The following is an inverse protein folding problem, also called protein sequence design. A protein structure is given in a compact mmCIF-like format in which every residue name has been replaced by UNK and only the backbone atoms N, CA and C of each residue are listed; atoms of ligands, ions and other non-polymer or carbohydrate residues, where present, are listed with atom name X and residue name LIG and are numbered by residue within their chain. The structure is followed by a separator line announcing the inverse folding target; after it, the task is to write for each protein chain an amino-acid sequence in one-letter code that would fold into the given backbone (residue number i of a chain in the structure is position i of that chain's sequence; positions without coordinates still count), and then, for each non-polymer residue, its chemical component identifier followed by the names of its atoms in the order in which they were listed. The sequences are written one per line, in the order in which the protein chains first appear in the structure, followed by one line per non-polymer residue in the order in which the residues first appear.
data_IF_502330743886
#
_entry.id   IF_502330743886
#
_cell.length_a   1.000
_cell.length_b   1.000
_cell.length_c   1.000
_cell.angle_alpha   90.00
_cell.angle_beta   90.00
_cell.angle_gamma   90.00
#
_symmetry.space_group_name_H-M   'P 1'
#
loop_
_entity.id
_entity.type
_entity.pdbx_description
1 polymer ?
#
# COMPACT_ATOMS: atom_id res chain seq x y z
N UNK A 1 1.88 13.84 -19.71
CA UNK A 1 2.21 12.92 -18.45
C UNK A 1 1.63 13.98 -17.21
N UNK A 2 0.74 13.21 -15.74
CA UNK A 2 -0.04 14.11 -15.48
C UNK A 2 0.38 13.11 -13.96
N UNK A 3 0.51 13.90 -13.07
CA UNK A 3 1.04 13.33 -11.31
C UNK A 3 -0.12 13.34 -10.63
N UNK A 4 -0.58 12.67 -9.95
CA UNK A 4 -1.11 12.71 -8.64
C UNK A 4 -0.20 12.20 -7.25
N UNK A 5 -0.60 13.35 -6.39
CA UNK A 5 0.07 13.08 -4.89
C UNK A 5 -1.42 12.15 -3.95
N UNK A 6 -1.08 10.89 -3.52
CA UNK A 6 -2.50 11.26 -1.75
C UNK A 6 -1.85 10.87 -1.09
N UNK A 7 -1.94 12.30 -0.16
CA UNK A 7 -0.88 12.68 1.17
C UNK A 7 -0.95 11.43 2.39
N UNK A 8 -0.22 10.99 3.43
CA UNK A 8 -1.09 10.38 4.94
C UNK A 8 -1.80 11.43 5.48
N UNK A 9 -2.62 12.46 4.95
CA UNK A 9 -3.74 12.87 5.30
C UNK A 9 -4.95 12.42 4.90
N UNK A 10 -4.82 12.04 3.80
CA UNK A 10 -5.80 11.61 2.90
C UNK A 10 -5.83 10.38 3.24
N UNK A 11 -4.98 9.57 3.33
CA UNK A 11 -4.93 8.11 3.54
C UNK A 11 -5.82 7.59 5.14
N UNK A 12 -4.94 8.35 5.85
CA UNK A 12 -5.58 8.43 7.48
C UNK A 12 -7.21 8.68 7.54
N UNK A 13 -8.00 9.44 6.79
CA UNK A 13 -8.88 9.88 7.09
C UNK A 13 -10.40 8.98 6.21
N UNK A 14 -9.50 8.21 5.52
CA UNK A 14 -9.95 6.92 5.09
C UNK A 14 -11.05 5.52 6.20
N UNK A 15 -11.60 5.25 5.77
CA UNK A 15 -11.43 4.32 6.73
C UNK A 15 -11.18 3.18 6.28
N UNK A 16 -10.62 2.60 5.02
CA UNK A 16 -10.33 1.62 4.05
C UNK A 16 -8.73 1.25 4.87
N UNK A 17 -8.81 -0.14 5.22
CA UNK A 17 -7.25 -0.94 5.48
C UNK A 17 -6.40 -0.89 4.60
N UNK A 18 -6.93 -1.21 3.66
CA UNK A 18 -6.33 -1.44 2.02
C UNK A 18 -5.66 0.03 1.27
N UNK A 19 -4.88 -0.06 0.69
CA UNK A 19 -4.54 1.21 0.00
C UNK A 19 -5.09 1.58 -1.28
N UNK A 20 -5.41 0.19 -2.12
CA UNK A 20 -5.92 0.70 -3.44
C UNK A 20 -7.23 0.94 -3.72
N UNK A 21 -7.99 0.45 -2.60
CA UNK A 21 -9.40 1.42 -3.05
C UNK A 21 -9.57 3.04 -2.12
N UNK A 22 -7.89 3.48 -1.45
CA UNK A 22 -8.12 4.68 -1.51
C UNK A 22 -7.50 5.37 -2.36
N UNK A 23 -6.72 4.76 -3.29
CA UNK A 23 -5.91 5.32 -4.61
C UNK A 23 -7.56 5.84 -5.46
N UNK A 24 -7.94 4.42 -6.11
CA UNK A 24 -9.24 4.70 -6.42
C UNK A 24 -10.38 5.88 -6.14
N UNK A 25 -10.54 5.96 -5.18
CA UNK A 25 -11.26 7.09 -4.74
C UNK A 25 -10.82 8.63 -5.04
N UNK A 26 -9.08 8.69 -4.91
CA UNK A 26 -8.32 9.85 -4.95
C UNK A 26 -7.96 10.01 -6.07
N UNK A 27 -7.36 9.28 -7.06
CA UNK A 27 -6.51 9.62 -8.65
C UNK A 27 -7.94 9.10 -9.31
N UNK A 28 -7.40 10.44 -10.18
CA UNK A 28 -9.06 10.30 -11.36
C UNK A 28 -8.02 9.51 -12.69
N UNK A 29 -9.30 8.71 -12.69
CA UNK A 29 -8.62 7.88 -14.19
C UNK A 29 -7.71 6.78 -13.58
N UNK A 30 -7.57 6.43 -11.86
CA UNK A 30 -7.04 4.69 -11.36
C UNK A 30 -8.47 4.10 -10.99
N UNK A 31 -8.50 3.22 -11.79
CA UNK A 31 -9.59 1.91 -11.13
C UNK A 31 -9.18 0.61 -10.59
N UNK A 32 -9.96 0.14 -9.47
CA UNK A 32 -8.99 -1.06 -8.91
C UNK A 32 -10.24 -2.01 -9.04
N UNK A 33 -10.29 -2.93 -9.36
CA UNK A 33 -11.06 -3.94 -9.38
C UNK A 33 -11.20 -4.80 -7.96
N UNK A 34 -12.29 -4.74 -6.89
CA UNK A 34 -12.20 -5.02 -5.88
C UNK A 34 -13.67 -5.63 -5.66
N UNK A 35 -13.01 -7.64 -5.43
CA UNK A 35 -13.92 -8.48 -4.76
C UNK A 35 -14.41 -8.68 -3.49
N UNK A 36 -14.24 -8.36 -2.35
CA UNK A 36 -14.96 -8.28 -1.10
C UNK A 36 -15.18 -6.85 -0.33
N UNK A 37 -15.23 -7.03 1.05
CA UNK A 37 -15.56 -5.93 1.32
C UNK A 37 -14.35 -5.67 2.34
N UNK A 38 -13.53 -6.22 2.33
CA UNK A 38 -12.00 -5.80 2.75
C UNK A 38 -10.80 -7.13 1.89
N UNK A 39 -9.73 -6.61 1.45
CA UNK A 39 -8.99 -7.09 0.60
C UNK A 39 -9.44 -7.47 -1.14
N UNK A 40 -8.50 -8.13 -1.63
CA UNK A 40 -8.81 -8.55 -3.03
C UNK A 40 -9.09 -10.14 -3.18
N UNK A 41 -8.54 -11.11 -2.32
CA UNK A 41 -8.48 -11.95 -2.00
C UNK A 41 -7.67 -12.47 -3.61
N UNK A 42 -6.94 -14.00 -2.75
CA UNK A 42 -5.66 -14.59 -3.54
C UNK A 42 -5.99 -15.74 -4.19
N UNK A 43 -7.76 -16.00 -4.57
CA UNK A 43 -7.62 -16.95 -5.70
C UNK A 43 -7.57 -16.74 -6.62
N UNK A 44 -7.16 -17.44 -7.49
CA UNK A 44 -7.34 -17.66 -9.15
C UNK A 44 -7.50 -16.80 -10.00
N UNK A 45 -7.48 -15.83 -10.42
CA UNK A 45 -7.86 -14.67 -11.24
C UNK A 45 -8.50 -13.43 -10.15
N UNK A 46 -8.17 -13.57 -9.13
CA UNK A 46 -8.97 -12.78 -7.72
C UNK A 46 -7.72 -11.36 -7.43
N UNK A 47 -6.79 -11.56 -7.63
CA UNK A 47 -5.96 -10.37 -7.64
C UNK A 47 -6.43 -9.05 -8.41
N UNK A 48 -6.20 -7.93 -7.72
CA UNK A 48 -7.19 -6.68 -8.76
C UNK A 48 -6.54 -6.59 -9.63
N UNK A 49 -7.12 -6.19 -10.47
CA UNK A 49 -6.54 -5.45 -11.88
C UNK A 49 -6.29 -3.95 -11.40
N UNK A 50 -5.16 -3.52 -11.31
CA UNK A 50 -4.76 -1.66 -11.47
C UNK A 50 -4.88 -1.26 -12.72
N UNK A 51 -6.24 -0.44 -13.19
CA UNK A 51 -6.03 0.32 -14.27
C UNK A 51 -6.00 1.82 -14.10
N UNK A 52 -5.04 2.33 -15.28
CA UNK A 52 -5.17 3.86 -15.10
C UNK A 52 -5.37 4.38 -16.18
N UNK A 53 -6.57 5.39 -17.06
CA UNK A 53 -7.21 5.45 -17.81
C UNK A 53 -7.21 4.45 -18.90
N UNK A 54 -7.97 3.16 -18.31
CA UNK A 54 -8.40 1.91 -18.93
C UNK A 54 -7.35 1.58 -19.41
N UNK A 55 -5.93 1.58 -19.13
CA UNK A 55 -4.69 0.71 -19.35
C UNK A 55 -4.07 -0.16 -18.10
N UNK A 56 -4.15 -1.34 -17.77
CA UNK A 56 -3.76 -2.12 -16.83
C UNK A 56 -3.78 -3.77 -16.62
N UNK A 57 -4.66 -4.45 -18.01
CA UNK A 57 -4.51 -5.80 -17.92
C UNK A 57 -2.82 -5.95 -18.58
N UNK A 58 -2.76 -6.80 -18.01
CA UNK A 58 -1.28 -7.55 -18.22
C UNK A 58 -0.39 -6.66 -17.39
N UNK A 59 -0.36 -6.51 -16.05
CA UNK A 59 0.70 -5.92 -15.34
C UNK A 59 1.57 -4.27 -16.44
N UNK A 60 0.53 -3.74 -16.86
CA UNK A 60 0.63 -2.79 -17.61
C UNK A 60 1.10 -1.13 -16.62
N UNK A 61 0.56 -1.43 -15.45
CA UNK A 61 0.37 -0.49 -14.14
C UNK A 61 1.64 -0.52 -13.55
N UNK A 62 2.80 -0.11 -13.33
CA UNK A 62 4.08 -0.69 -12.27
C UNK A 62 3.82 -0.17 -11.03
N UNK A 63 3.89 -1.22 -9.97
CA UNK A 63 3.99 -0.54 -8.59
C UNK A 63 5.15 -0.70 -8.04
N UNK A 64 5.45 0.60 -7.36
CA UNK A 64 7.02 0.52 -6.57
C UNK A 64 6.66 0.71 -5.03
N UNK A 65 7.30 0.23 -4.26
CA UNK A 65 7.64 0.06 -2.86
C UNK A 65 9.35 0.48 -2.37
N UNK A 66 8.59 2.46 -2.19
CA UNK A 66 10.08 2.89 -1.70
C UNK A 66 10.64 3.16 -3.04
N UNK A 67 10.07 3.42 -4.24
CA UNK A 67 10.88 2.89 -5.96
C UNK A 67 11.99 1.62 -5.90
N UNK A 68 11.46 0.56 -5.32
CA UNK A 68 11.71 -0.62 -6.03
C UNK A 68 10.39 -1.35 -6.70
N UNK A 69 10.86 -1.73 -7.37
CA UNK A 69 9.16 -2.56 -8.64
C UNK A 69 8.90 -3.72 -7.37
N UNK A 70 7.61 -4.03 -7.67
CA UNK A 70 6.86 -4.68 -6.56
C UNK A 70 6.09 -5.78 -7.46
N UNK A 71 7.02 -7.63 -7.49
CA UNK A 71 6.33 -8.75 -8.06
C UNK A 71 6.15 -9.42 -7.56
N UNK A 72 4.93 -10.46 -7.67
CA UNK A 72 4.79 -11.40 -7.60
C UNK A 72 5.30 -12.44 -8.38
N UNK A 73 6.01 -12.78 -7.94
CA UNK A 73 6.60 -14.85 -8.54
C UNK A 73 7.02 -14.30 -10.05
N UNK A 74 6.67 -15.71 -10.71
CA UNK A 74 6.88 -15.16 -12.40
C UNK A 74 5.83 -14.80 -13.07
N UNK A 75 5.15 -14.20 -12.44
CA UNK A 75 3.52 -13.66 -13.14
C UNK A 75 3.60 -12.25 -13.34
N UNK A 76 4.56 -11.53 -12.69
CA UNK A 76 4.96 -10.11 -12.40
C UNK A 76 3.25 -9.23 -12.03
N UNK A 77 2.86 -9.88 -11.26
CA UNK A 77 1.67 -9.47 -10.64
C UNK A 77 1.98 -8.85 -9.54
N UNK A 78 1.15 -7.63 -9.23
CA UNK A 78 1.26 -7.07 -8.12
C UNK A 78 0.52 -7.89 -6.77
N UNK A 79 0.58 -7.90 -5.43
CA UNK A 79 -0.16 -8.07 -4.61
C UNK A 79 -1.09 -7.23 -3.93
N UNK A 80 -2.61 -6.92 -4.21
CA UNK A 80 -3.07 -5.50 -3.86
C UNK A 80 -3.33 -5.88 -1.86
N UNK A 81 -2.97 -7.32 -2.04
CA UNK A 81 -3.35 -7.25 -0.35
C UNK A 81 -2.12 -6.71 1.04
N UNK A 82 -1.03 -7.24 0.10
CA UNK A 82 0.16 -6.74 0.60
C UNK A 82 0.13 -4.98 0.78
N UNK A 83 -0.48 -4.26 0.16
CA UNK A 83 -0.82 -2.42 0.57
C UNK A 83 -1.43 -2.39 1.24
N UNK A 84 -1.35 -2.06 2.45
CA UNK A 84 -2.05 -1.94 3.49
C UNK A 84 -1.63 0.11 3.86
N UNK A 85 -2.99 1.00 4.06
CA UNK A 85 -2.79 2.12 4.08
C UNK A 85 -2.19 2.73 5.32
N UNK A 86 -2.31 2.10 6.70
CA UNK A 86 -1.17 2.46 7.59
C UNK A 86 0.29 2.64 7.48
N UNK A 87 0.90 1.66 6.45
CA UNK A 87 2.23 1.84 6.10
C UNK A 87 3.12 2.94 5.65
N UNK A 88 1.70 3.37 4.85
CA UNK A 88 2.13 4.55 3.69
C UNK A 88 2.07 5.78 4.33
N UNK A 89 3.06 6.48 3.85
CA UNK A 89 3.52 8.25 4.19
C UNK A 89 2.58 8.56 3.14
N UNK A 90 2.92 8.42 1.80
CA UNK A 90 1.88 8.93 0.12
C UNK A 90 2.80 8.27 0.04
N UNK A 91 2.00 7.90 -1.75
CA UNK A 91 1.52 7.66 -2.72
C UNK A 91 1.81 8.79 -4.02
N UNK A 92 2.60 8.23 -4.55
CA UNK A 92 2.89 8.96 -5.94
C UNK A 92 2.35 8.45 -7.46
N UNK A 93 1.43 9.35 -7.83
CA UNK A 93 0.90 8.23 -9.01
C UNK A 93 1.12 9.03 -10.54
N UNK A 94 2.02 8.24 -11.32
CA UNK A 94 2.35 8.61 -12.78
C UNK A 94 1.22 7.91 -13.51
N UNK A 95 0.54 9.16 -13.72
CA UNK A 95 -1.07 8.78 -14.86
C UNK A 95 -0.83 8.69 -16.23
N UNK A 96 -0.23 7.77 -17.45
CA UNK A 96 0.11 7.85 -18.38
C UNK A 96 1.56 6.97 -18.98
N UNK A 97 2.06 6.97 -20.13
CA UNK A 97 3.02 5.90 -19.91
C UNK A 97 4.80 6.60 -19.38
N UNK A 98 4.60 5.86 -18.88
CA UNK A 98 6.28 5.87 -17.62
C UNK A 98 7.31 4.78 -18.50
N UNK A 99 7.18 4.19 -19.33
CA UNK A 99 8.03 3.40 -20.23
C UNK A 99 9.32 3.76 -20.08
N UNK A 100 9.42 4.79 -20.60
CA UNK A 100 10.73 5.25 -20.55
C UNK A 100 11.57 5.40 -19.77
N UNK A 101 11.02 5.60 -18.65
CA UNK A 101 11.80 5.76 -17.16
C UNK A 101 12.11 4.18 -16.25
N UNK A 102 10.80 4.09 -16.15
CA UNK A 102 10.25 2.43 -15.86
C UNK A 102 10.41 1.10 -15.86
N UNK A 103 10.38 1.51 -17.69
CA UNK A 103 10.58 0.26 -18.26
C UNK A 103 9.23 0.16 -18.66
N UNK A 104 9.06 -1.19 -19.55
CA UNK A 104 7.93 -2.20 -20.30
C UNK A 104 6.55 -2.04 -19.28
N UNK A 105 6.49 -2.19 -17.93
CA UNK A 105 5.70 -2.36 -17.37
C UNK A 105 4.78 -1.58 -16.71
N UNK A 106 5.44 -0.50 -17.49
CA UNK A 106 4.73 1.12 -16.81
C UNK A 106 4.02 1.62 -17.94
N UNK A 107 3.10 0.99 -18.91
CA UNK A 107 2.56 1.74 -19.70
C UNK A 107 1.21 2.03 -19.87
N UNK A 108 0.68 2.11 -18.86
CA UNK A 108 -0.24 2.42 -18.12
C UNK A 108 -0.33 3.84 -16.99
N UNK A 109 1.10 3.66 -15.99
CA UNK A 109 1.48 4.72 -15.25
C UNK A 109 2.51 3.63 -14.24
N UNK A 110 2.68 4.44 -13.06
CA UNK A 110 3.31 4.27 -12.28
C UNK A 110 2.71 4.44 -10.76
N UNK A 111 2.85 4.14 -9.63
CA UNK A 111 2.43 3.82 -9.06
C UNK A 111 3.63 3.57 -7.38
N UNK A 112 4.17 4.52 -7.22
CA UNK A 112 5.33 4.79 -5.89
C UNK A 112 4.63 4.73 -4.74
N UNK A 113 4.29 3.83 -3.72
CA UNK A 113 3.88 3.48 -2.79
C UNK A 113 5.14 3.89 -1.84
N UNK A 114 5.29 5.19 -0.92
CA UNK A 114 6.43 5.46 -0.12
C UNK A 114 6.26 5.36 1.09
N UNK A 115 6.74 4.35 2.13
CA UNK A 115 6.39 4.06 3.52
C UNK A 115 7.03 4.49 4.30
N UNK A 116 6.24 4.58 5.69
CA UNK A 116 6.56 5.27 6.90
C UNK A 116 7.73 5.29 7.17
N UNK A 117 8.48 6.50 8.20
CA UNK A 117 9.55 6.26 8.71
C UNK A 117 9.21 7.46 9.60
N UNK A 118 9.88 7.07 10.85
CA UNK A 118 9.96 8.12 11.97
C UNK A 118 11.23 9.37 11.49
N UNK A 119 10.71 10.41 11.45
CA UNK A 119 11.70 11.60 11.38
C UNK A 119 11.81 12.23 12.37
N UNK A 120 11.04 12.51 13.31
CA UNK A 120 11.02 13.01 14.19
C UNK A 120 11.67 12.72 15.26
N UNK A 121 12.50 12.87 16.66
CA UNK A 121 12.90 12.29 17.41
C UNK A 121 12.03 11.58 18.96
N UNK A 122 12.27 11.05 19.20
CA UNK A 122 11.45 10.11 19.90
C UNK A 122 10.32 8.87 19.35
N UNK A 123 9.51 8.68 20.37
CA UNK A 123 8.30 7.89 20.23
C UNK A 123 6.81 8.01 19.63
N UNK A 124 6.58 7.41 18.65
CA UNK A 124 4.95 7.55 18.25
C UNK A 124 4.18 6.12 18.04
N UNK A 125 3.34 6.10 18.61
CA UNK A 125 2.17 5.23 18.73
C UNK A 125 1.12 5.57 18.44
N UNK A 126 0.76 4.61 17.30
CA UNK A 126 -0.78 5.70 16.74
C UNK A 126 -1.34 3.47 16.80
N UNK A 127 -2.66 3.82 17.50
CA UNK A 127 -3.69 2.72 17.25
C UNK A 127 -5.05 2.61 17.14
N UNK A 128 -5.43 1.94 16.37
CA UNK A 128 -6.64 2.15 15.47
C UNK A 128 -7.85 0.89 15.57
N UNK A 129 -8.57 0.72 15.89
CA UNK A 129 -10.05 -0.26 15.97
C UNK A 129 -11.33 0.03 15.41
N UNK A 130 -11.68 -0.58 14.51
CA UNK A 130 -13.30 -0.02 13.39
C UNK A 130 -13.83 -1.60 13.56
N UNK A 131 -15.41 -1.16 13.69
CA UNK A 131 -16.42 -2.18 13.73
C UNK A 131 -17.28 -1.44 12.84
N UNK A 132 -17.53 -3.18 11.65
CA UNK A 132 -18.82 -1.87 10.93
C UNK A 132 -19.70 -3.48 10.52
N UNK A 133 -20.69 -3.39 10.02
CA UNK A 133 -21.30 -4.56 9.18
C UNK A 133 -20.51 -5.46 8.56
N UNK A 134 -21.77 -6.42 8.78
CA UNK A 134 -20.92 -8.25 8.55
C UNK A 134 -19.92 -8.83 9.35
N UNK A 135 -20.04 -7.98 10.48
CA UNK A 135 -19.04 -8.54 11.77
C UNK A 135 -17.61 -8.32 11.15
N UNK A 136 -17.85 -7.20 10.42
CA UNK A 136 -15.96 -6.53 10.27
C UNK A 136 -15.05 -5.81 10.83
N UNK A 137 -14.06 -6.17 11.46
CA UNK A 137 -13.09 -5.84 12.46
C UNK A 137 -11.92 -5.55 11.82
N UNK A 138 -11.27 -4.13 12.35
CA UNK A 138 -10.26 -4.05 11.65
C UNK A 138 -9.81 -3.38 12.91
N UNK A 139 -8.13 -3.82 12.76
CA UNK A 139 -7.17 -3.68 13.74
C UNK A 139 -5.91 -3.55 13.58
N UNK A 140 -5.18 -2.27 14.12
CA UNK A 140 -4.13 -1.47 13.48
C UNK A 140 -3.65 -1.03 14.85
N UNK A 141 -2.17 -1.34 14.64
CA UNK A 141 -0.98 -0.56 15.73
C UNK A 141 -0.01 -0.41 15.04
N UNK A 142 0.78 0.64 15.28
CA UNK A 142 1.61 1.06 14.60
C UNK A 142 3.02 1.80 15.51
N UNK A 143 4.15 1.77 15.50
CA UNK A 143 5.03 2.25 16.31
C UNK A 143 6.48 2.84 15.66
N UNK A 144 6.60 4.01 15.69
CA UNK A 144 7.74 4.86 15.20
C UNK A 144 9.12 5.25 16.33
N UNK A 145 10.39 5.25 16.11
CA UNK A 145 10.87 5.26 17.29
C UNK A 145 12.56 5.93 16.16
N UNK A 146 12.32 7.11 16.64
CA UNK A 146 13.66 7.96 15.98
C UNK A 146 14.70 7.93 17.84
N UNK A 147 16.06 8.15 17.20
CA UNK A 147 17.42 7.88 18.25
C UNK A 147 18.60 8.24 17.56
N UNK A 148 18.60 9.56 17.49
CA UNK A 148 19.73 10.18 16.92
C UNK A 148 20.13 9.92 15.32
N UNK A 149 21.37 8.81 14.98
CA UNK A 149 21.10 8.06 14.10
C UNK A 149 20.17 6.57 13.31
N UNK A 150 19.40 6.18 14.11
CA UNK A 150 18.59 4.99 14.50
C UNK A 150 16.79 5.62 14.23
N UNK A 151 16.25 4.85 13.16
CA UNK A 151 15.24 5.05 13.44
C UNK A 151 14.85 3.46 12.89
N UNK A 152 13.09 3.52 13.33
CA UNK A 152 12.71 2.16 13.10
C UNK A 152 11.23 2.56 12.51
N UNK A 153 9.71 1.79 12.15
CA UNK A 153 8.74 2.06 12.14
C UNK A 153 8.49 0.47 12.43
N UNK A 154 7.36 0.12 12.24
CA UNK A 154 6.69 -1.58 12.95
C UNK A 154 5.34 -1.28 12.80
N UNK A 155 4.70 -1.78 12.33
CA UNK A 155 3.08 -1.90 12.03
C UNK A 155 2.67 -3.34 11.72
N UNK A 156 1.37 -3.73 12.11
CA UNK A 156 0.59 -5.00 12.50
C UNK A 156 -1.20 -4.50 12.55
N UNK A 157 -1.64 -5.27 11.19
CA UNK A 157 -3.09 -5.01 11.00
C UNK A 157 -3.52 -6.47 10.89
N UNK A 158 -4.69 -6.05 11.50
CA UNK A 158 -5.62 -7.57 10.96
C UNK A 158 -6.93 -7.33 10.79
N UNK A 159 -7.66 -7.44 9.79
CA UNK A 159 -8.64 -7.65 9.45
C UNK A 159 -9.70 -8.63 9.17
N UNK A 160 -11.04 -8.57 9.23
CA UNK A 160 -11.50 -9.99 9.16
C UNK A 160 -13.03 -9.03 9.03
N UNK A 161 -14.04 -9.99 8.08
CA UNK A 161 -15.59 -10.28 7.84
C UNK A 161 -15.89 -11.21 7.54
N UNK A 162 -17.34 -11.83 7.70
CA UNK A 162 -18.11 -12.39 7.31
C UNK A 162 -18.38 -12.55 6.57
N UNK A 163 -18.41 -10.85 5.78
CA UNK A 163 -19.05 -11.24 4.41
C UNK A 163 -20.32 -10.51 3.72
N UNK A 164 -20.94 -9.93 2.77
CA UNK A 164 -22.27 -9.69 2.11
C UNK A 164 -22.56 -10.86 1.64
N UNK A 165 -22.11 -11.98 1.41
CA UNK A 165 -22.69 -13.11 0.64
C UNK A 165 -22.27 -14.13 0.91
N UNK A 166 -22.42 -15.65 0.86
CA UNK A 166 -22.14 -16.86 0.42
C UNK A 166 -20.64 -16.63 0.40
N UNK A 167 -19.83 -17.56 1.11
CA UNK A 167 -18.56 -17.37 0.66
C UNK A 167 -17.57 -16.48 0.19
N UNK A 168 -18.11 -15.40 1.07
CA UNK A 168 -16.93 -13.93 1.23
C UNK A 168 -16.76 -13.47 2.38
N UNK A 169 -16.37 -14.74 3.37
CA UNK A 169 -15.79 -14.40 3.96
C UNK A 169 -13.89 -14.37 4.44
N UNK A 170 -13.23 -13.10 4.87
CA UNK A 170 -12.45 -12.72 4.70
C UNK A 170 -11.23 -12.69 5.83
N UNK A 171 -10.10 -12.57 5.82
CA UNK A 171 -9.51 -13.15 7.15
C UNK A 171 -7.97 -12.50 6.55
N UNK A 172 -7.03 -11.72 7.01
CA UNK A 172 -5.72 -11.04 6.66
C UNK A 172 -5.19 -10.65 8.11
N UNK A 173 -4.04 -10.77 8.15
CA UNK A 173 -2.79 -10.44 9.42
C UNK A 173 -1.75 -9.74 8.31
N UNK A 174 -1.30 -8.55 8.25
CA UNK A 174 0.16 -8.22 8.20
C UNK A 174 0.83 -7.68 8.36
N UNK A 175 2.32 -7.43 8.65
CA UNK A 175 3.13 -7.24 8.86
C UNK A 175 3.83 -6.24 8.06
N UNK A 176 4.62 -5.45 9.09
CA UNK A 176 5.84 -4.97 8.02
C UNK A 176 6.60 -3.97 9.31
N UNK A 177 7.88 -4.33 8.92
CA UNK A 177 8.99 -3.47 9.51
C UNK A 177 9.72 -2.85 8.93
N UNK A 178 10.33 -1.47 9.35
CA UNK A 178 11.07 -0.82 8.47
C UNK A 178 12.11 -0.25 9.49
N UNK A 179 13.63 -0.38 9.19
CA UNK A 179 14.40 -0.01 10.20
C UNK A 179 15.55 0.87 9.33
N UNK A 180 15.85 2.07 9.73
CA UNK A 180 16.96 2.72 8.95
C UNK A 180 18.06 3.31 10.23
N UNK A 181 19.34 2.98 9.39
CA UNK A 181 20.49 4.11 10.42
C UNK A 181 21.06 4.84 9.40
N UNK A 182 21.74 6.21 10.05
CA UNK A 182 22.16 7.46 9.58
C UNK A 182 23.59 7.36 9.87
N UNK A 183 24.42 6.74 8.56
CA UNK A 183 25.69 6.72 8.94
C UNK A 183 26.18 8.17 9.15
N UNK A 184 25.97 8.71 7.74
CA UNK A 184 26.04 10.23 7.83
C UNK A 184 25.30 11.70 7.63
N UNK A 185 25.51 12.73 7.52
CA UNK A 185 24.87 13.36 6.99
C UNK A 185 24.32 13.41 5.31
N UNK A 186 25.13 12.35 4.35
CA UNK A 186 25.10 11.81 3.29
C UNK A 186 24.43 10.37 3.03
N UNK A 187 24.82 9.66 3.72
CA UNK A 187 24.83 8.25 3.76
C UNK A 187 23.87 7.67 4.60
N UNK A 188 22.64 7.00 4.22
CA UNK A 188 21.85 5.74 4.76
C UNK A 188 21.59 4.66 4.65
N UNK A 189 21.46 3.36 5.52
CA UNK A 189 20.95 2.38 5.12
C UNK A 189 19.70 2.31 5.65
N UNK A 190 18.62 1.54 5.34
CA UNK A 190 17.08 1.27 5.20
C UNK A 190 17.59 -0.20 4.72
N UNK A 191 16.31 -1.13 5.79
CA UNK A 191 15.40 -2.47 5.07
C UNK A 191 14.76 -2.31 5.47
N UNK A 192 13.70 -3.20 4.96
CA UNK A 192 12.30 -3.21 5.21
C UNK A 192 11.79 -4.54 4.78
N UNK A 193 11.27 -5.22 6.08
CA UNK A 193 10.81 -6.63 5.55
C UNK A 193 8.77 -6.72 5.36
N UNK A 194 8.12 -7.00 4.79
CA UNK A 194 6.39 -6.97 5.00
C UNK A 194 6.28 -8.42 4.72
#
# INVERSE_FOLDING_TARGET
MSISVVTRQEIERSSESALLPVLSQRVPGLFVTQRGITGFGVSTGSAGTVNIRGVGSGNKVLMLFDGQPQWAGIYGHSLPDTYVASDVDKVEVIRGPGSLLYGSNAMGGVVNIITRSQHEEGVSTHARAMYGSYNTQKYMINNGVRSGKFNSFISLNHDRTDGHRDNSKFNITNGFVKIGYDISSHYSVVGDIS
#
